data_IF_024098399140
#
_entry.id   IF_024098399140
#
_cell.length_a   1.000
_cell.length_b   1.000
_cell.length_c   1.000
_cell.angle_alpha   90.00
_cell.angle_beta   90.00
_cell.angle_gamma   90.00
#
_symmetry.space_group_name_H-M   'P 1'
#
loop_
_entity.id
_entity.type
_entity.pdbx_description
1 polymer ?
#
# COMPACT_ATOMS: atom_id res chain seq x y z
N UNK A 1 26.32 -5.63 -38.74
CA UNK A 1 26.47 -4.06 -38.55
C UNK A 1 25.61 -4.25 -37.38
N UNK A 2 26.81 -3.88 -36.14
CA UNK A 2 26.73 -4.23 -34.89
C UNK A 2 26.64 -2.24 -34.47
N UNK A 3 25.78 -2.24 -34.72
CA UNK A 3 25.29 -0.17 -34.69
C UNK A 3 26.17 -0.01 -33.16
N UNK A 4 26.55 0.78 -32.70
CA UNK A 4 26.75 0.67 -31.08
C UNK A 4 26.27 1.75 -30.62
N UNK A 5 25.35 1.29 -30.08
CA UNK A 5 24.40 2.41 -28.88
C UNK A 5 25.52 3.09 -28.34
N UNK A 6 25.67 4.64 -28.50
CA UNK A 6 26.38 5.37 -27.33
C UNK A 6 25.57 5.42 -26.43
N UNK A 7 26.02 4.54 -25.69
CA UNK A 7 25.40 4.55 -24.43
C UNK A 7 25.23 5.97 -23.93
N UNK A 8 24.07 6.67 -23.92
CA UNK A 8 24.08 8.07 -22.92
C UNK A 8 24.64 7.70 -21.44
N UNK A 9 25.11 8.92 -21.31
CA UNK A 9 26.27 8.95 -20.02
C UNK A 9 24.67 9.62 -19.20
N UNK A 10 24.15 8.79 -18.25
CA UNK A 10 22.95 9.06 -17.80
C UNK A 10 23.18 9.12 -16.65
N UNK A 11 23.98 10.23 -16.24
CA UNK A 11 23.60 10.89 -14.64
C UNK A 11 22.56 11.73 -14.54
N UNK A 12 21.94 11.75 -15.09
CA UNK A 12 20.35 12.90 -15.09
C UNK A 12 19.76 12.32 -13.66
N UNK A 13 20.01 13.13 -12.75
CA UNK A 13 18.47 12.75 -11.82
C UNK A 13 17.73 12.03 -11.53
N UNK A 14 16.89 11.11 -11.04
CA UNK A 14 15.60 10.55 -11.57
C UNK A 14 14.90 10.46 -10.02
N UNK A 15 13.99 11.52 -9.79
CA UNK A 15 13.13 11.55 -8.49
C UNK A 15 12.35 10.77 -8.44
N UNK A 16 12.19 10.32 -7.32
CA UNK A 16 11.07 9.42 -6.94
C UNK A 16 9.76 10.28 -6.14
N UNK A 17 8.69 9.85 -6.41
CA UNK A 17 7.48 10.63 -5.90
C UNK A 17 6.59 9.40 -5.18
N UNK A 18 6.52 9.10 -3.65
CA UNK A 18 5.75 8.42 -3.16
C UNK A 18 4.84 8.92 -2.52
N UNK A 19 3.60 8.61 -2.17
CA UNK A 19 2.52 9.18 -0.66
C UNK A 19 2.11 7.26 -0.52
N UNK A 20 2.35 7.98 1.09
CA UNK A 20 2.10 6.55 2.05
C UNK A 20 0.88 7.18 2.94
N UNK A 21 0.09 5.65 3.49
CA UNK A 21 -0.79 6.10 4.42
C UNK A 21 -0.44 5.28 5.84
N UNK A 22 -0.48 5.29 7.29
CA UNK A 22 -0.29 4.32 7.90
C UNK A 22 -0.09 2.91 8.13
N UNK A 23 -1.15 2.36 7.33
CA UNK A 23 -1.19 1.17 6.73
C UNK A 23 -0.69 0.55 5.94
N UNK A 24 0.41 1.62 4.85
CA UNK A 24 1.27 1.09 3.42
C UNK A 24 2.75 1.60 4.21
N UNK A 25 2.95 1.50 5.07
CA UNK A 25 4.36 1.99 5.85
C UNK A 25 5.35 0.85 5.92
N UNK A 26 4.66 -0.34 6.17
CA UNK A 26 4.96 -1.58 6.06
C UNK A 26 5.32 -2.44 4.89
N UNK A 27 4.30 -1.70 3.89
CA UNK A 27 4.89 -2.18 2.55
C UNK A 27 6.26 -1.09 2.14
N UNK A 28 6.18 0.10 1.81
CA UNK A 28 7.41 1.53 2.00
C UNK A 28 8.68 0.68 2.49
N UNK A 29 8.92 0.01 3.93
CA UNK A 29 9.90 -0.48 4.50
C UNK A 29 10.74 -1.60 3.30
N UNK A 30 9.68 -2.61 2.50
CA UNK A 30 10.08 -2.93 1.81
C UNK A 30 10.57 -2.93 0.48
N UNK A 31 9.77 -1.46 -0.07
CA UNK A 31 10.37 -0.40 -1.42
C UNK A 31 11.37 -0.29 -0.82
N UNK A 32 11.67 0.91 0.36
CA UNK A 32 13.19 1.11 0.01
C UNK A 32 14.10 0.16 0.21
N UNK A 33 13.85 -1.10 0.67
CA UNK A 33 15.34 -1.91 0.90
C UNK A 33 15.69 -2.58 -0.52
N UNK A 34 14.88 -2.59 -1.26
CA UNK A 34 14.32 -3.25 -2.83
C UNK A 34 15.09 -1.55 -3.61
N UNK A 35 14.38 -1.27 -3.23
CA UNK A 35 15.66 0.41 -4.18
C UNK A 35 17.01 0.75 -3.65
N UNK A 36 17.63 0.89 -1.95
CA UNK A 36 18.90 0.18 -2.49
C UNK A 36 19.38 -0.26 -2.86
N UNK A 37 19.25 -2.24 -3.13
CA UNK A 37 19.49 -3.08 -3.60
C UNK A 37 19.75 -2.84 -5.21
N UNK A 38 18.65 -2.49 -5.49
CA UNK A 38 18.58 -2.58 -6.77
C UNK A 38 18.11 -0.96 -8.02
N UNK A 39 17.49 -0.17 -7.59
CA UNK A 39 17.86 0.96 -8.29
C UNK A 39 19.07 1.82 -8.23
N UNK A 40 19.51 2.12 -9.46
CA UNK A 40 20.83 2.47 -9.94
C UNK A 40 20.58 3.98 -10.42
N UNK A 41 19.81 5.10 -10.45
CA UNK A 41 20.05 6.34 -10.68
C UNK A 41 19.87 6.82 -9.28
N UNK A 42 21.09 7.89 -9.40
CA UNK A 42 20.91 9.61 -8.48
C UNK A 42 19.50 9.77 -8.63
N UNK A 43 18.80 10.41 -7.79
CA UNK A 43 17.83 11.52 -7.50
C UNK A 43 17.15 11.16 -6.07
N UNK A 44 16.36 12.27 -5.68
CA UNK A 44 15.48 12.46 -4.19
C UNK A 44 14.45 11.38 -4.58
N UNK A 45 13.96 10.98 -2.88
CA UNK A 45 13.00 10.23 -2.96
C UNK A 45 12.06 11.41 -1.87
N UNK A 46 10.58 11.30 -2.53
CA UNK A 46 9.81 12.65 -2.25
C UNK A 46 9.29 11.51 -1.44
N UNK A 47 8.94 11.92 -0.35
CA UNK A 47 7.56 11.01 0.67
C UNK A 47 6.86 12.03 1.29
N UNK A 48 5.32 11.83 1.07
CA UNK A 48 4.19 12.57 1.89
C UNK A 48 3.73 11.25 2.75
N UNK A 49 3.75 11.90 3.90
CA UNK A 49 3.10 11.04 4.94
C UNK A 49 2.09 11.85 6.00
N UNK A 50 1.71 11.49 6.77
CA UNK A 50 0.73 12.24 7.66
C UNK A 50 1.65 12.83 8.83
N UNK A 51 1.66 13.73 9.47
CA UNK A 51 2.46 13.83 10.87
C UNK A 51 2.45 13.03 11.66
N UNK A 52 1.08 12.41 12.26
CA UNK A 52 0.21 11.43 13.01
C UNK A 52 1.07 10.21 13.19
N UNK A 53 2.14 10.16 11.97
CA UNK A 53 2.56 8.60 11.30
C UNK A 53 3.86 8.28 11.66
N UNK A 54 4.25 9.49 11.91
CA UNK A 54 5.51 9.36 11.82
C UNK A 54 6.62 8.70 12.69
N UNK A 55 5.92 8.35 13.63
CA UNK A 55 6.78 7.67 14.42
C UNK A 55 6.66 5.92 14.17
N UNK A 56 5.66 5.70 13.34
CA UNK A 56 5.69 4.40 12.34
C UNK A 56 6.89 4.09 10.84
N UNK A 57 7.32 5.50 10.61
CA UNK A 57 8.42 5.90 9.98
C UNK A 57 9.54 5.76 10.93
N UNK A 58 9.84 6.42 11.66
CA UNK A 58 10.92 6.37 12.80
C UNK A 58 11.21 4.55 12.79
N UNK A 59 10.65 4.12 12.60
CA UNK A 59 11.05 2.48 13.06
C UNK A 59 11.45 1.60 11.52
N UNK A 60 11.55 2.20 10.98
CA UNK A 60 11.60 2.05 9.38
C UNK A 60 13.53 2.37 8.73
N UNK A 61 14.26 1.86 8.22
CA UNK A 61 15.48 1.84 7.71
C UNK A 61 15.08 2.80 6.35
N UNK A 62 15.73 4.65 6.30
CA UNK A 62 15.75 5.56 5.82
C UNK A 62 16.39 5.13 4.16
N UNK A 63 16.27 5.53 3.25
CA UNK A 63 17.15 5.69 2.11
C UNK A 63 17.94 7.27 2.18
N UNK A 64 19.24 7.45 2.05
CA UNK A 64 20.36 8.64 2.47
C UNK A 64 19.82 10.06 1.51
N UNK A 65 19.18 9.27 0.68
CA UNK A 65 18.73 10.90 -0.13
C UNK A 65 17.13 10.75 -0.27
N UNK A 66 16.34 10.88 0.84
CA UNK A 66 14.67 10.86 1.42
C UNK A 66 14.66 12.17 1.88
N UNK A 67 13.30 12.98 0.93
CA UNK A 67 13.08 14.08 1.67
C UNK A 67 11.41 13.64 1.74
N UNK A 68 11.40 14.12 3.46
CA UNK A 68 10.16 14.01 4.20
C UNK A 68 8.68 14.82 3.63
N UNK A 69 7.90 14.78 3.40
CA UNK A 69 6.61 15.92 3.19
C UNK A 69 5.71 15.65 4.41
N UNK A 70 4.96 16.07 5.01
CA UNK A 70 3.69 16.30 5.73
C UNK A 70 2.71 16.55 4.87
N UNK A 71 2.01 15.67 4.94
CA UNK A 71 0.46 15.93 4.39
C UNK A 71 -1.01 16.89 5.23
N UNK A 72 0.07 16.85 6.30
CA UNK A 72 -0.93 18.22 7.42
C UNK A 72 -0.30 19.58 6.94
N UNK A 73 0.73 19.68 5.64
CA UNK A 73 1.03 21.37 5.36
C UNK A 73 0.88 21.80 4.08
N UNK A 74 -0.33 20.54 3.74
CA UNK A 74 -1.01 20.57 2.22
C UNK A 74 -2.01 21.20 2.12
N UNK A 75 -2.85 22.49 1.55
CA UNK A 75 -4.17 23.01 2.06
C UNK A 75 -5.03 22.19 1.14
N UNK A 76 -6.79 21.66 1.96
CA UNK A 76 -7.52 21.03 1.55
C UNK A 76 -7.51 19.40 1.49
N UNK A 77 -6.98 19.06 2.14
CA UNK A 77 -6.77 17.67 2.34
C UNK A 77 -7.54 16.84 3.39
N UNK A 78 -8.72 16.24 2.94
CA UNK A 78 -9.37 16.37 4.16
C UNK A 78 -9.15 14.52 4.44
N UNK A 79 -9.92 13.75 5.34
CA UNK A 79 -10.28 12.52 5.79
C UNK A 79 -10.12 11.25 5.15
N UNK A 80 -10.29 11.73 3.84
CA UNK A 80 -10.57 10.69 2.54
C UNK A 80 -8.99 10.63 2.21
N UNK A 81 -8.07 9.57 2.78
CA UNK A 81 -6.27 9.64 2.58
C UNK A 81 -6.57 8.74 0.90
N UNK A 82 -7.51 8.66 0.56
CA UNK A 82 -7.46 7.74 -1.20
C UNK A 82 -7.34 9.41 -1.72
N UNK A 83 -8.34 9.88 -2.14
CA UNK A 83 -8.56 11.24 -2.32
C UNK A 83 -6.99 12.13 -2.51
N UNK A 84 -6.83 12.15 -1.35
CA UNK A 84 -5.71 13.19 -0.93
C UNK A 84 -4.51 12.53 -1.83
N UNK A 85 -4.14 11.17 -1.84
CA UNK A 85 -2.98 11.11 -2.76
C UNK A 85 -3.50 11.06 -3.88
N UNK A 86 -4.19 11.01 -4.81
CA UNK A 86 -4.73 11.55 -6.03
C UNK A 86 -4.29 13.08 -6.25
N UNK A 87 -4.55 13.57 -5.30
CA UNK A 87 -4.48 14.88 -5.69
C UNK A 87 -2.80 15.31 -5.52
N UNK A 88 -1.93 14.98 -4.52
CA UNK A 88 -0.64 15.25 -4.18
C UNK A 88 -0.20 14.33 -5.02
N UNK A 89 -0.25 13.54 -6.26
CA UNK A 89 -0.12 12.70 -7.04
C UNK A 89 -0.08 14.12 -8.34
N UNK A 90 -1.68 14.88 -8.67
CA UNK A 90 -1.64 15.77 -9.59
C UNK A 90 -0.83 17.27 -9.20
N UNK A 91 -0.42 17.47 -7.93
CA UNK A 91 0.55 18.54 -7.54
C UNK A 91 1.65 18.16 -7.25
N UNK A 92 2.17 17.30 -7.41
CA UNK A 92 3.94 16.95 -7.36
C UNK A 92 4.79 17.73 -8.26
N UNK A 93 4.37 17.96 -8.92
CA UNK A 93 5.56 19.50 -9.74
C UNK A 93 5.87 20.22 -9.48
N UNK A 94 5.02 20.35 -7.49
CA UNK A 94 5.80 21.78 -6.77
C UNK A 94 6.87 21.02 -6.08
N UNK A 95 7.14 19.68 -5.55
CA UNK A 95 7.76 19.24 -4.88
C UNK A 95 9.08 18.84 -5.06
N UNK A 96 9.19 17.70 -6.40
CA UNK A 96 10.10 17.44 -7.35
C UNK A 96 11.01 18.48 -7.70
N UNK A 97 12.28 18.51 -7.90
CA UNK A 97 13.53 19.23 -8.51
C UNK A 97 13.81 18.62 -10.58
N UNK A 98 13.56 17.23 -10.39
CA UNK A 98 13.95 16.95 -11.97
C UNK A 98 12.63 17.18 -12.64
N UNK A 99 12.69 17.26 -14.20
CA UNK A 99 12.04 17.35 -14.82
C UNK A 99 10.94 15.93 -15.37
N UNK A 100 11.83 14.69 -14.93
CA UNK A 100 10.89 13.82 -14.67
C UNK A 100 11.34 13.10 -13.96
N UNK A 101 10.15 12.52 -13.36
CA UNK A 101 10.41 11.87 -12.26
C UNK A 101 9.58 10.43 -12.17
N UNK A 102 9.60 9.48 -11.20
CA UNK A 102 8.55 8.41 -11.37
C UNK A 102 7.98 8.22 -9.79
N UNK A 103 6.33 8.31 -10.22
CA UNK A 103 5.41 8.27 -8.86
C UNK A 103 5.42 6.62 -8.67
N UNK A 104 5.41 6.24 -7.35
CA UNK A 104 5.57 4.94 -6.93
C UNK A 104 4.55 4.80 -5.89
N UNK A 105 3.67 3.57 -5.57
CA UNK A 105 2.92 3.64 -4.76
C UNK A 105 4.01 2.35 -3.48
N UNK A 106 3.75 2.40 -2.08
CA UNK A 106 4.31 1.63 -1.30
C UNK A 106 4.09 0.17 -1.46
N UNK A 107 3.39 -0.53 -2.49
CA UNK A 107 3.35 -1.27 -2.21
C UNK A 107 3.81 -2.21 -3.65
N UNK A 108 4.80 -1.74 -4.65
CA UNK A 108 6.20 -1.64 -5.36
C UNK A 108 7.30 -2.24 -4.77
N UNK A 109 8.11 -3.42 -5.60
CA UNK A 109 8.86 -3.90 -4.91
C UNK A 109 9.78 -4.21 -6.30
N UNK A 110 11.04 -3.82 -6.25
CA UNK A 110 12.05 -3.76 -7.32
C UNK A 110 13.10 -5.01 -7.18
N UNK A 111 12.63 -5.82 -8.33
CA UNK A 111 13.11 -7.16 -8.03
C UNK A 111 14.51 -7.70 -9.06
N UNK A 112 15.28 -6.42 -9.70
CA UNK A 112 16.31 -6.52 -10.40
C UNK A 112 16.90 -5.29 -10.94
N UNK A 113 17.78 -4.81 -11.11
CA UNK A 113 18.50 -3.99 -11.33
C UNK A 113 17.86 -2.73 -12.16
N UNK A 114 17.16 -1.93 -11.70
CA UNK A 114 16.20 -0.73 -12.40
C UNK A 114 17.02 0.82 -12.78
N UNK A 115 16.89 0.70 -13.84
CA UNK A 115 17.62 2.27 -14.04
C UNK A 115 16.50 2.86 -15.14
N UNK A 116 16.98 4.20 -14.83
CA UNK A 116 15.94 5.45 -16.25
C UNK A 116 15.80 4.48 -17.31
N UNK A 117 16.68 3.94 -17.91
CA UNK A 117 16.62 3.14 -19.11
C UNK A 117 15.60 2.77 -19.74
N UNK A 118 15.18 1.72 -18.64
CA UNK A 118 13.76 1.40 -18.64
C UNK A 118 12.72 1.88 -18.38
N UNK A 119 12.94 2.89 -18.69
CA UNK A 119 11.73 3.78 -18.01
C UNK A 119 11.45 4.85 -19.49
N UNK A 120 13.07 5.18 -20.25
CA UNK A 120 12.96 5.65 -21.58
C UNK A 120 13.05 5.00 -23.00
N UNK A 121 12.54 5.54 -24.00
CA UNK A 121 13.28 5.54 -24.97
C UNK A 121 13.50 7.05 -26.05
N UNK A 122 15.47 7.16 -25.58
CA UNK A 122 15.97 7.96 -26.12
C UNK A 122 15.37 9.38 -25.28
N UNK A 123 15.10 10.44 -25.24
CA UNK A 123 14.74 11.28 -24.40
C UNK A 123 12.74 11.19 -24.25
N UNK A 124 12.24 10.56 -24.26
CA UNK A 124 11.12 10.28 -24.34
C UNK A 124 10.59 9.03 -23.16
N UNK A 125 10.03 9.38 -22.33
CA UNK A 125 9.72 8.52 -21.34
C UNK A 125 8.32 7.57 -21.89
N UNK A 126 8.40 6.03 -22.07
CA UNK A 126 7.23 5.46 -21.97
C UNK A 126 5.75 5.31 -21.42
N UNK A 127 5.07 5.57 -21.95
CA UNK A 127 3.36 5.65 -21.76
C UNK A 127 2.97 4.66 -21.93
N UNK A 128 1.81 3.73 -21.18
CA UNK A 128 1.11 2.46 -21.59
C UNK A 128 -0.36 3.24 -21.84
N UNK A 129 -1.04 2.28 -23.08
CA UNK A 129 -2.43 2.83 -23.12
C UNK A 129 -3.02 1.74 -23.97
N UNK A 130 -4.67 1.47 -23.76
CA UNK A 130 -5.19 0.73 -24.46
C UNK A 130 -6.91 1.34 -24.81
N UNK A 131 -7.33 1.10 -25.76
CA UNK A 131 -8.60 1.77 -25.92
C UNK A 131 -9.54 0.96 -24.55
N UNK A 132 -10.41 1.75 -24.70
CA UNK A 132 -11.84 1.16 -23.56
C UNK A 132 -12.73 0.40 -24.02
N UNK A 133 -12.75 0.11 -25.24
CA UNK A 133 -13.44 -0.67 -26.83
C UNK A 133 -13.16 -2.52 -25.79
N UNK A 134 -14.23 -3.23 -25.16
CA UNK A 134 -14.18 -4.71 -24.44
C UNK A 134 -14.09 -4.70 -23.08
N UNK A 135 -13.29 -3.85 -22.26
CA UNK A 135 -13.70 -3.54 -21.17
C UNK A 135 -15.05 -3.65 -20.30
N UNK A 136 -14.92 -3.86 -18.88
CA UNK A 136 -15.66 -3.45 -18.50
C UNK A 136 -16.13 -2.34 -18.23
N UNK A 137 -17.11 -1.94 -17.85
CA UNK A 137 -17.51 -0.12 -17.50
C UNK A 137 -16.42 -0.17 -16.39
N UNK A 138 -15.42 0.57 -16.26
CA UNK A 138 -14.62 1.48 -15.10
C UNK A 138 -15.02 2.90 -14.31
N UNK A 139 -15.64 3.12 -13.10
CA UNK A 139 -15.96 3.84 -12.68
C UNK A 139 -15.19 5.36 -12.63
N UNK A 140 -13.91 4.94 -12.83
CA UNK A 140 -12.93 5.90 -13.38
C UNK A 140 -12.52 6.54 -14.66
N UNK A 141 -13.44 6.01 -15.62
CA UNK A 141 -13.63 6.86 -16.81
C UNK A 141 -14.60 7.76 -16.73
N UNK A 142 -15.58 7.68 -16.52
CA UNK A 142 -16.67 8.96 -16.23
C UNK A 142 -16.14 9.84 -15.39
N UNK A 143 -15.40 9.26 -14.39
CA UNK A 143 -15.18 10.02 -13.02
C UNK A 143 -14.04 11.53 -13.74
N UNK A 144 -13.29 10.50 -14.66
CA UNK A 144 -11.86 11.38 -15.45
C UNK A 144 -12.64 12.19 -16.30
N UNK A 145 -13.43 11.90 -17.32
CA UNK A 145 -14.24 12.80 -18.11
C UNK A 145 -14.71 13.61 -17.41
N UNK A 146 -15.79 13.68 -16.42
CA UNK A 146 -16.18 14.52 -15.83
C UNK A 146 -15.35 15.65 -15.18
N UNK A 147 -14.41 14.97 -14.87
CA UNK A 147 -13.24 16.08 -14.37
C UNK A 147 -12.44 16.89 -15.43
N UNK A 148 -11.80 16.13 -16.54
CA UNK A 148 -11.21 17.07 -17.80
C UNK A 148 -12.40 18.03 -18.61
N UNK A 149 -13.76 17.31 -18.26
CA UNK A 149 -15.02 18.07 -19.15
C UNK A 149 -14.72 17.49 -20.70
N UNK A 150 -14.12 16.67 -20.96
CA UNK A 150 -13.93 15.87 -22.50
C UNK A 150 -13.97 14.38 -22.12
N UNK A 151 -14.25 13.96 -23.75
CA UNK A 151 -14.56 12.46 -23.65
C UNK A 151 -13.04 11.90 -23.46
N UNK A 152 -12.41 10.62 -22.93
CA UNK A 152 -10.89 10.31 -22.64
C UNK A 152 -11.07 8.68 -23.66
N UNK A 153 -10.49 8.71 -24.92
CA UNK A 153 -10.96 7.76 -26.04
C UNK A 153 -9.93 6.44 -25.12
N UNK A 154 -9.02 6.51 -23.97
CA UNK A 154 -8.08 5.36 -23.59
C UNK A 154 -7.88 5.58 -22.66
N UNK A 155 -7.88 4.01 -21.81
CA UNK A 155 -7.17 3.85 -20.71
C UNK A 155 -5.75 4.06 -20.82
N UNK A 156 -5.29 4.82 -19.56
CA UNK A 156 -3.87 5.47 -19.51
C UNK A 156 -3.69 4.22 -17.67
N UNK A 157 -3.83 3.92 -17.36
CA UNK A 157 -3.92 2.82 -16.17
C UNK A 157 -3.65 1.09 -15.85
N UNK A 158 -3.76 0.95 -16.95
CA UNK A 158 -3.32 -0.64 -17.22
C UNK A 158 -1.91 -0.70 -16.92
N UNK A 159 -1.07 -0.29 -17.32
CA UNK A 159 0.81 -0.63 -16.71
C UNK A 159 1.18 0.24 -15.86
N UNK A 160 1.89 -0.18 -15.03
CA UNK A 160 2.19 0.69 -13.89
C UNK A 160 3.69 1.12 -13.68
N UNK A 161 3.57 2.05 -14.89
CA UNK A 161 5.19 3.15 -14.66
C UNK A 161 5.08 4.01 -15.52
N UNK A 162 4.61 4.65 -14.30
CA UNK A 162 3.82 6.48 -14.14
C UNK A 162 5.39 7.40 -13.92
N UNK A 163 6.06 7.63 -15.23
CA UNK A 163 6.84 8.41 -15.27
C UNK A 163 6.28 9.48 -15.40
N UNK A 164 6.15 10.99 -14.68
CA UNK A 164 5.49 12.10 -14.76
C UNK A 164 6.43 13.07 -15.38
N UNK A 165 5.82 14.32 -16.18
CA UNK A 165 6.97 15.64 -16.46
C UNK A 165 6.67 16.42 -15.88
N UNK A 166 7.22 17.63 -15.18
CA UNK A 166 7.21 18.27 -14.21
C UNK A 166 6.67 19.47 -15.34
N UNK A 167 6.30 19.81 -16.43
CA UNK A 167 6.39 21.10 -17.24
C UNK A 167 4.51 20.25 -17.52
N UNK A 168 4.62 18.91 -18.13
CA UNK A 168 3.06 18.73 -18.46
C UNK A 168 2.17 18.85 -17.04
N UNK A 169 2.57 18.33 -15.72
CA UNK A 169 1.93 18.33 -14.60
C UNK A 169 1.68 20.23 -14.49
N UNK A 170 2.46 21.17 -14.44
CA UNK A 170 2.50 22.41 -14.03
C UNK A 170 1.00 22.99 -15.56
N UNK A 171 1.42 22.62 -16.73
CA UNK A 171 0.13 22.71 -17.31
C UNK A 171 -0.88 22.26 -17.49
N UNK A 172 -1.19 21.17 -16.84
CA UNK A 172 -1.98 20.77 -16.61
C UNK A 172 -3.16 21.69 -15.43
N UNK A 173 -2.01 22.11 -14.48
CA UNK A 173 -2.66 22.56 -13.12
C UNK A 173 -2.93 24.02 -13.65
N UNK A 174 -2.43 24.77 -14.65
CA UNK A 174 -2.58 25.94 -15.22
C UNK A 174 -3.81 25.86 -15.79
N UNK A 175 -4.74 24.37 -16.64
CA UNK A 175 -5.79 24.25 -17.30
C UNK A 175 -6.85 23.79 -16.75
N UNK A 176 -7.08 23.30 -15.44
CA UNK A 176 -7.76 22.80 -14.69
C UNK A 176 -7.30 22.87 -13.08
N UNK A 177 -8.50 23.07 -12.38
CA UNK A 177 -8.93 23.31 -11.00
C UNK A 177 -8.61 22.18 -10.38
N UNK A 178 -7.33 21.47 -10.11
CA UNK A 178 -6.94 20.25 -9.68
C UNK A 178 -7.69 19.61 -8.54
N UNK A 179 -7.75 20.69 -7.64
CA UNK A 179 -8.32 20.54 -6.29
C UNK A 179 -9.82 20.27 -6.36
N UNK A 180 -10.50 19.93 -7.10
CA UNK A 180 -11.47 19.41 -7.87
C UNK A 180 -11.58 17.95 -7.77
N UNK A 181 -10.45 17.29 -7.51
CA UNK A 181 -10.40 15.88 -7.46
C UNK A 181 -10.58 15.09 -5.75
N UNK A 182 -10.49 16.23 -5.02
CA UNK A 182 -11.03 15.87 -3.89
C UNK A 182 -12.42 15.54 -3.41
N UNK A 183 -13.26 16.06 -4.19
CA UNK A 183 -14.67 16.04 -4.20
C UNK A 183 -15.41 15.70 -5.68
N UNK A 184 -14.94 15.21 -6.63
CA UNK A 184 -15.00 15.01 -7.90
C UNK A 184 -16.09 13.73 -7.96
N UNK A 185 -17.31 13.43 -8.48
CA UNK A 185 -18.14 12.37 -8.45
C UNK A 185 -18.90 12.38 -9.65
N UNK A 186 -18.63 11.10 -9.86
CA UNK A 186 -17.97 9.11 -10.20
C UNK A 186 -16.63 9.59 -10.13
N UNK A 187 -15.65 8.40 -9.19
CA UNK A 187 -14.59 8.65 -8.62
C UNK A 187 -13.32 8.84 -9.89
N UNK A 188 -12.53 9.53 -10.19
CA UNK A 188 -11.67 10.31 -11.01
C UNK A 188 -10.40 8.98 -10.94
N UNK A 189 -9.42 8.94 -11.56
CA UNK A 189 -8.07 8.01 -11.60
C UNK A 189 -7.30 9.97 -11.97
N UNK A 190 -6.06 10.42 -10.68
CA UNK A 190 -4.94 11.12 -11.25
C UNK A 190 -4.37 10.85 -12.79
N UNK A 191 -3.97 9.08 -12.59
CA UNK A 191 -3.30 8.58 -13.82
C UNK A 191 -4.09 8.85 -15.15
N UNK A 192 -5.47 8.63 -15.03
CA UNK A 192 -5.93 8.95 -16.40
C UNK A 192 -6.36 10.20 -16.74
N UNK A 193 -6.55 11.01 -15.33
CA UNK A 193 -6.59 12.34 -15.76
C UNK A 193 -5.10 12.80 -16.81
N UNK A 194 -3.82 12.36 -15.84
CA UNK A 194 -2.67 12.83 -16.53
C UNK A 194 -2.08 12.29 -17.99
N UNK A 195 -2.83 11.22 -18.19
CA UNK A 195 -2.74 10.70 -19.28
C UNK A 195 -3.62 10.98 -20.47
N UNK A 196 -4.83 11.08 -20.15
CA UNK A 196 -5.62 11.63 -21.21
C UNK A 196 -5.12 13.51 -21.57
N UNK A 197 -4.70 14.21 -20.41
CA UNK A 197 -3.96 15.69 -21.04
C UNK A 197 -2.83 15.28 -21.73
N UNK A 198 -1.73 14.87 -21.37
CA UNK A 198 -0.72 14.58 -21.81
C UNK A 198 -0.41 14.12 -23.04
N UNK A 199 -1.36 13.38 -23.56
CA UNK A 199 -1.54 12.31 -24.70
C UNK A 199 -2.39 13.86 -25.68
N UNK A 200 -2.67 14.22 -24.99
CA UNK A 200 -3.86 15.08 -25.96
C UNK A 200 -3.31 17.07 -26.23
N UNK A 201 -1.98 16.98 -25.31
CA UNK A 201 -1.54 18.08 -25.48
C UNK A 201 -0.02 18.48 -25.45
N UNK A 202 0.81 17.43 -24.71
CA UNK A 202 1.87 17.14 -24.58
C UNK A 202 2.60 15.83 -25.83
N UNK A 203 1.76 15.31 -26.79
CA UNK A 203 1.97 14.18 -27.17
C UNK A 203 3.34 13.84 -27.38
N UNK A 204 4.37 14.74 -27.69
CA UNK A 204 5.62 14.36 -28.44
C UNK A 204 6.57 14.20 -27.44
N UNK A 205 6.27 14.28 -25.59
CA UNK A 205 7.07 14.20 -24.33
C UNK A 205 7.28 12.77 -24.71
N UNK A 206 6.13 11.92 -25.07
CA UNK A 206 5.96 10.73 -24.10
C UNK A 206 6.10 9.60 -25.90
N UNK A 207 6.93 8.77 -25.42
CA UNK A 207 6.74 7.34 -26.50
C UNK A 207 5.53 6.33 -25.76
N UNK A 208 4.10 6.81 -26.33
CA UNK A 208 2.84 6.04 -26.72
C UNK A 208 2.94 4.69 -26.99
N UNK A 209 2.91 3.51 -25.85
CA UNK A 209 3.01 2.22 -26.50
C UNK A 209 1.09 1.19 -26.24
N UNK A 210 0.61 1.01 -27.26
CA UNK A 210 -0.66 0.42 -27.43
C UNK A 210 -0.42 -0.87 -26.71
N UNK A 211 -1.22 -1.27 -26.23
CA UNK A 211 -0.73 -2.78 -25.20
C UNK A 211 -1.91 -3.45 -25.84
N UNK A 212 -2.65 -3.19 -27.00
CA UNK A 212 -3.19 -4.06 -27.75
C UNK A 212 -2.04 -4.55 -29.03
N UNK A 213 -1.40 -3.73 -29.14
CA UNK A 213 -1.08 -3.76 -30.51
C UNK A 213 0.32 -4.12 -30.26
N UNK A 214 1.66 -3.35 -29.20
CA UNK A 214 2.87 -3.83 -29.11
C UNK A 214 3.32 -4.52 -28.30
N UNK A 215 4.41 -5.70 -28.33
CA UNK A 215 4.59 -6.67 -27.44
C UNK A 215 5.51 -5.91 -26.49
N UNK A 216 5.68 -4.51 -26.57
CA UNK A 216 6.68 -3.80 -25.54
C UNK A 216 6.69 -4.18 -24.66
N UNK A 217 7.89 -4.69 -23.60
CA UNK A 217 7.79 -5.25 -22.15
C UNK A 217 7.91 -4.06 -21.19
N UNK A 218 6.78 -4.16 -20.17
CA UNK A 218 6.76 -3.45 -19.66
C UNK A 218 7.70 -3.76 -18.05
N UNK A 219 8.03 -2.82 -17.89
CA UNK A 219 9.13 -3.31 -16.73
C UNK A 219 8.62 -3.47 -15.26
N UNK A 220 6.97 -3.43 -15.21
CA UNK A 220 6.04 -3.28 -14.23
C UNK A 220 5.70 -4.87 -14.53
N UNK A 221 5.09 -5.70 -13.35
CA UNK A 221 4.81 -7.01 -13.34
C UNK A 221 3.67 -6.80 -12.11
N UNK A 222 2.40 -6.93 -12.74
CA UNK A 222 0.86 -6.75 -11.66
C UNK A 222 1.01 -8.12 -11.34
N UNK A 223 0.72 -8.65 -9.98
CA UNK A 223 0.95 -9.52 -9.25
C UNK A 223 -0.86 -9.50 -8.57
N UNK A 224 -1.44 -10.19 -9.65
CA UNK A 224 -2.76 -10.62 -9.84
C UNK A 224 -3.58 -10.19 -8.90
N UNK A 225 -4.49 -9.75 -8.98
CA UNK A 225 -5.84 -9.73 -8.27
C UNK A 225 -6.49 -10.98 -8.69
N UNK A 226 -7.11 -12.18 -7.85
CA UNK A 226 -8.07 -12.46 -8.29
C UNK A 226 -9.42 -12.26 -8.15
N UNK A 227 -10.39 -11.55 -9.77
CA UNK A 227 -11.66 -11.11 -9.48
C UNK A 227 -12.37 -12.42 -8.48
N UNK A 228 -13.44 -11.75 -8.05
CA UNK A 228 -14.19 -10.67 -8.50
C UNK A 228 -13.63 -9.58 -7.14
N UNK A 229 -12.46 -9.98 -6.13
CA UNK A 229 -12.13 -9.27 -5.02
C UNK A 229 -10.30 -8.37 -5.38
N UNK A 230 -10.70 -6.96 -4.96
CA UNK A 230 -9.36 -6.28 -4.81
C UNK A 230 -8.30 -7.10 -3.82
N UNK A 231 -8.77 -7.77 -3.08
CA UNK A 231 -7.89 -8.64 -1.92
C UNK A 231 -7.18 -9.64 -2.15
N UNK A 232 -7.17 -10.72 -2.52
CA UNK A 232 -6.69 -11.96 -3.10
C UNK A 232 -5.16 -11.82 -4.41
N UNK A 233 -3.91 -11.79 -3.55
CA UNK A 233 -2.81 -12.59 -4.55
C UNK A 233 -2.99 -14.22 -4.47
N UNK A 234 -2.60 -14.66 -5.56
CA UNK A 234 -2.29 -15.73 -6.00
C UNK A 234 -1.08 -16.20 -5.58
N UNK A 235 -0.96 -17.03 -4.65
CA UNK A 235 0.00 -17.72 -3.95
C UNK A 235 0.93 -18.43 -4.52
N UNK A 236 0.45 -18.97 -6.10
CA UNK A 236 1.01 -20.00 -6.84
C UNK A 236 2.19 -18.69 -7.87
N UNK A 237 1.99 -17.36 -7.75
CA UNK A 237 2.40 -16.69 -7.78
C UNK A 237 3.71 -16.32 -7.45
N UNK A 238 4.97 -16.23 -7.96
CA UNK A 238 6.49 -16.29 -7.16
C UNK A 238 7.19 -15.34 -7.86
N UNK A 239 8.44 -15.03 -7.75
CA UNK A 239 9.30 -14.19 -8.85
C UNK A 239 9.68 -14.55 -9.88
N UNK A 240 9.14 -16.07 -10.49
CA UNK A 240 9.71 -16.52 -11.82
C UNK A 240 8.72 -16.32 -12.72
N UNK A 241 7.21 -16.11 -12.25
CA UNK A 241 6.22 -15.40 -12.55
C UNK A 241 6.25 -14.05 -13.62
N UNK A 242 7.15 -13.15 -13.22
CA UNK A 242 7.37 -11.77 -13.78
C UNK A 242 8.07 -11.83 -14.89
N UNK A 243 8.79 -12.96 -15.42
CA UNK A 243 9.45 -12.77 -16.86
C UNK A 243 10.64 -12.29 -16.62
N UNK A 244 10.57 -11.25 -17.32
CA UNK A 244 11.35 -9.78 -18.10
C UNK A 244 11.33 -8.81 -16.65
N UNK A 245 10.20 -8.61 -16.20
CA UNK A 245 9.59 -7.00 -15.83
C UNK A 245 10.82 -7.37 -14.50
N UNK A 246 11.02 -5.84 -13.99
CA UNK A 246 12.04 -5.64 -13.44
C UNK A 246 11.42 -4.97 -11.98
N UNK A 247 10.31 -4.77 -11.84
CA UNK A 247 9.75 -4.60 -10.40
C UNK A 247 8.34 -5.55 -10.31
N UNK A 248 7.20 -5.75 -9.12
CA UNK A 248 6.83 -5.99 -9.30
C UNK A 248 5.79 -5.03 -8.45
N UNK A 249 4.00 -4.99 -9.05
CA UNK A 249 3.06 -4.38 -8.22
C UNK A 249 1.95 -5.35 -7.31
N UNK A 250 1.91 -5.25 -6.03
CA UNK A 250 1.93 -5.83 -5.45
C UNK A 250 0.32 -5.14 -4.80
N UNK A 251 -0.83 -4.89 -5.85
CA UNK A 251 -1.79 -5.00 -5.35
C UNK A 251 -2.66 -5.99 -4.36
N UNK A 252 -3.30 -6.14 -3.06
CA UNK A 252 -3.82 -7.12 -2.42
C UNK A 252 -4.30 -6.12 -1.19
N UNK A 253 -4.51 -7.03 -0.21
CA UNK A 253 -4.82 -6.60 1.44
C UNK A 253 -3.32 -6.60 1.77
N UNK A 254 -2.78 -5.73 2.16
CA UNK A 254 -1.77 -5.07 2.98
C UNK A 254 -0.74 -6.55 3.76
N UNK A 255 -1.75 -7.33 4.45
CA UNK A 255 -0.91 -8.18 5.13
C UNK A 255 -0.11 -9.15 3.82
N UNK A 256 -1.12 -9.62 2.72
CA UNK A 256 -0.65 -10.66 1.88
C UNK A 256 0.45 -10.17 1.06
N UNK A 257 0.05 -8.44 0.68
CA UNK A 257 1.25 -8.06 -0.10
C UNK A 257 2.80 -8.06 0.64
N UNK A 258 2.47 -7.46 1.91
CA UNK A 258 3.77 -7.85 2.45
C UNK A 258 4.45 -9.35 2.70
N UNK A 259 3.06 -10.02 2.95
CA UNK A 259 4.25 -11.37 2.71
C UNK A 259 5.01 -11.51 1.34
N UNK A 260 4.28 -11.65 0.42
CA UNK A 260 4.53 -11.31 -1.03
C UNK A 260 5.66 -10.35 -1.64
N UNK A 261 6.25 -9.52 -0.61
CA UNK A 261 6.84 -8.46 -1.07
C UNK A 261 8.36 -9.54 -0.54
N UNK A 262 8.67 -10.09 1.09
CA UNK A 262 9.14 -10.66 1.94
C UNK A 262 9.90 -11.88 0.77
N UNK A 263 9.25 -12.42 0.15
CA UNK A 263 9.07 -13.86 -0.41
C UNK A 263 9.93 -13.13 -2.09
N UNK A 264 9.62 -12.22 -2.54
CA UNK A 264 9.86 -11.95 -3.77
C UNK A 264 11.05 -11.56 -3.17
N UNK A 265 11.67 -10.35 -2.59
CA UNK A 265 12.45 -9.66 -2.19
C UNK A 265 13.81 -10.68 -1.56
N UNK A 266 13.46 -11.86 -0.97
CA UNK A 266 14.54 -12.91 -0.61
C UNK A 266 15.23 -13.46 -1.87
N UNK A 267 13.96 -14.08 -2.92
CA UNK A 267 14.45 -14.64 -4.26
C UNK A 267 15.30 -13.41 -4.85
N UNK A 268 14.55 -12.42 -4.57
CA UNK A 268 15.55 -11.13 -5.96
C UNK A 268 16.91 -11.01 -5.68
N UNK A 269 16.88 -11.27 -4.45
CA UNK A 269 18.95 -11.11 -4.09
C UNK A 269 18.82 -12.47 -4.11
N UNK A 270 18.78 -13.25 -3.85
CA UNK A 270 19.13 -14.72 -3.64
C UNK A 270 19.62 -14.51 -5.71
N UNK A 271 18.68 -14.61 -6.68
CA UNK A 271 18.69 -14.15 -8.24
C UNK A 271 19.79 -13.61 -8.66
N UNK A 272 20.07 -12.25 -8.32
CA UNK A 272 21.08 -11.35 -8.48
C UNK A 272 22.61 -11.35 -7.71
N UNK A 273 22.46 -11.87 -7.02
CA UNK A 273 23.66 -11.58 -5.79
C UNK A 273 24.14 -13.36 -5.55
N UNK A 274 23.36 -14.28 -5.51
CA UNK A 274 23.58 -15.32 -5.39
C UNK A 274 23.62 -15.82 -3.65
N UNK A 275 23.31 -14.97 -2.87
CA UNK A 275 22.75 -14.93 -1.25
C UNK A 275 22.07 -13.61 -1.01
N UNK A 276 21.38 -13.88 0.19
CA UNK A 276 20.70 -12.85 0.93
C UNK A 276 21.44 -12.00 1.43
N UNK A 277 21.83 -10.42 1.05
CA UNK A 277 22.64 -9.50 1.54
C UNK A 277 21.78 -8.49 2.79
N UNK A 278 20.63 -8.77 2.47
CA UNK A 278 19.85 -7.99 3.72
C UNK A 278 18.85 -8.48 3.48
N UNK A 279 18.45 -9.33 5.43
CA UNK A 279 17.32 -9.62 5.59
C UNK A 279 15.82 -8.65 5.52
N UNK A 280 14.95 -9.01 5.12
CA UNK A 280 13.92 -8.29 4.99
C UNK A 280 13.31 -7.83 6.48
N UNK A 281 13.38 -6.97 7.07
CA UNK A 281 12.78 -6.44 8.11
C UNK A 281 11.46 -7.35 8.75
N UNK A 282 11.30 -8.77 9.09
CA UNK A 282 10.32 -9.27 9.44
C UNK A 282 8.99 -8.48 10.82
N UNK A 283 9.51 -7.65 11.46
CA UNK A 283 8.95 -7.21 12.75
C UNK A 283 8.04 -6.47 12.78
N UNK A 284 7.48 -7.11 13.47
CA UNK A 284 6.01 -5.64 13.35
C UNK A 284 6.06 -4.74 13.51
N UNK A 285 5.40 -3.50 12.51
CA UNK A 285 5.51 -2.18 12.69
C UNK A 285 4.36 -1.80 13.99
N UNK A 286 4.67 -1.13 14.89
CA UNK A 286 4.14 -0.65 16.14
C UNK A 286 3.10 0.14 15.88
N UNK A 287 2.02 0.51 16.13
CA UNK A 287 1.51 1.82 16.42
C UNK A 287 0.86 1.96 17.66
N UNK A 288 1.13 3.44 18.09
CA UNK A 288 0.96 3.95 18.92
C UNK A 288 -0.08 4.12 19.19
N UNK A 289 -0.67 3.15 20.20
CA UNK A 289 -2.31 4.06 20.23
C UNK A 289 -2.83 4.22 21.53
N UNK A 290 -3.68 5.71 22.24
CA UNK A 290 -3.89 6.29 22.62
C UNK A 290 -5.04 5.24 23.78
N UNK A 291 -4.42 5.54 24.89
CA UNK A 291 -5.56 4.43 25.32
C UNK A 291 -7.05 4.93 25.86
N UNK A 292 -7.47 5.87 25.83
CA UNK A 292 -8.80 6.96 25.79
C UNK A 292 -10.02 6.71 24.65
N UNK A 293 -9.09 6.06 23.52
CA UNK A 293 -10.19 6.87 22.59
C UNK A 293 -10.01 5.27 21.69
N UNK A 294 -9.60 3.95 21.93
CA UNK A 294 -9.47 2.42 21.74
C UNK A 294 -10.90 2.14 21.10
N UNK A 295 -11.18 2.11 19.91
CA UNK A 295 -12.23 1.41 19.27
C UNK A 295 -12.26 0.53 18.46
N UNK A 296 -12.78 -0.32 17.62
CA UNK A 296 -13.02 -1.45 16.64
C UNK A 296 -11.95 -0.66 15.61
N UNK A 297 -12.37 0.68 14.93
CA UNK A 297 -11.49 1.01 13.97
C UNK A 297 -9.99 0.81 14.42
N UNK A 298 -9.57 1.02 15.33
CA UNK A 298 -8.16 0.89 15.50
C UNK A 298 -7.56 -0.40 15.54
N UNK A 299 -8.45 -1.45 15.67
CA UNK A 299 -8.25 -3.03 15.92
C UNK A 299 -7.89 -3.12 14.52
N UNK A 300 -8.51 -2.63 13.28
CA UNK A 300 -8.37 -2.88 11.87
C UNK A 300 -7.15 -2.46 11.45
N UNK A 301 -6.91 -0.74 12.07
CA UNK A 301 -6.07 -0.30 11.85
C UNK A 301 -4.25 -1.11 11.78
N UNK A 302 -4.52 -1.44 13.50
CA UNK A 302 -3.35 -2.52 13.74
C UNK A 302 -3.63 -3.75 12.95
N UNK A 303 -4.17 -4.09 11.74
CA UNK A 303 -4.13 -5.13 11.38
C UNK A 303 -4.79 -6.30 11.90
N UNK A 304 -5.60 -6.03 13.16
CA UNK A 304 -6.13 -7.22 14.25
C UNK A 304 -7.31 -7.61 13.29
N UNK A 305 -8.20 -7.38 12.57
CA UNK A 305 -9.74 -7.29 11.49
C UNK A 305 -9.61 -6.99 10.29
N UNK A 306 -10.04 -7.54 9.81
CA UNK A 306 -11.24 -6.66 8.65
C UNK A 306 -11.69 -5.67 8.48
N UNK A 307 -12.10 -4.92 7.46
CA UNK A 307 -13.30 -4.15 7.73
C UNK A 307 -14.29 -4.49 8.47
N UNK A 308 -14.82 -5.51 7.62
CA UNK A 308 -16.03 -5.90 7.97
C UNK A 308 -16.07 -6.59 9.81
N UNK A 309 -14.78 -6.17 10.23
CA UNK A 309 -14.38 -6.82 11.63
C UNK A 309 -14.51 -8.03 12.06
N UNK A 310 -14.19 -9.27 10.74
CA UNK A 310 -13.55 -10.44 10.77
C UNK A 310 -12.33 -10.17 11.59
N UNK A 311 -11.75 -11.23 12.61
CA UNK A 311 -10.04 -11.13 12.83
C UNK A 311 -9.24 -11.76 12.10
N UNK A 312 -8.45 -11.74 11.38
CA UNK A 312 -7.24 -12.51 11.28
C UNK A 312 -6.85 -13.48 11.85
N UNK A 313 -6.24 -14.09 11.27
CA UNK A 313 -5.25 -15.55 12.05
C UNK A 313 -4.09 -15.44 12.58
N UNK A 314 -3.58 -14.33 12.61
CA UNK A 314 -2.62 -13.73 13.44
C UNK A 314 -2.87 -12.73 13.59
N UNK A 315 -2.15 -11.59 14.77
CA UNK A 315 -2.45 -10.25 14.90
C UNK A 315 -1.48 -9.92 15.78
N UNK A 316 -0.55 -9.47 16.12
CA UNK A 316 0.45 -8.69 16.42
C UNK A 316 0.59 -7.30 17.04
N UNK A 317 0.23 -7.01 17.52
CA UNK A 317 0.03 -5.44 18.06
C UNK A 317 1.61 -4.84 19.50
N UNK A 318 1.38 -3.70 19.80
CA UNK A 318 2.03 -2.76 20.74
C UNK A 318 1.31 -1.56 21.47
N UNK A 319 1.25 -1.69 22.87
CA UNK A 319 0.06 -0.86 23.65
C UNK A 319 1.65 -0.37 24.40
N UNK A 320 1.08 0.59 24.64
CA UNK A 320 1.80 1.68 25.80
C UNK A 320 0.88 2.38 26.57
N UNK A 321 0.89 2.23 28.03
CA UNK A 321 -0.36 2.52 28.59
C UNK A 321 0.35 3.55 29.98
N UNK A 322 -0.95 4.93 30.27
CA UNK A 322 0.06 5.36 31.13
C UNK A 322 -0.75 4.87 33.04
N UNK A 323 -1.28 4.03 32.96
CA UNK A 323 -1.85 3.48 34.43
C UNK A 323 -2.16 2.05 33.74
N UNK A 324 -2.07 0.96 34.55
CA UNK A 324 -2.55 -0.16 34.69
C UNK A 324 -3.85 -0.27 34.37
N UNK A 325 -4.63 -0.88 33.12
CA UNK A 325 -5.48 -1.19 32.73
C UNK A 325 -5.88 -2.76 31.79
N UNK A 326 -6.50 -2.99 31.42
CA UNK A 326 -7.31 -3.86 30.66
C UNK A 326 -7.66 -3.31 29.25
N UNK A 327 -7.19 -3.86 28.08
CA UNK A 327 -7.50 -4.21 26.65
C UNK A 327 -8.55 -5.27 27.07
N UNK A 328 -10.19 -4.85 26.80
CA UNK A 328 -11.41 -5.59 26.25
C UNK A 328 -11.59 -5.58 24.78
N UNK A 329 -11.55 -6.77 23.99
CA UNK A 329 -12.04 -7.33 23.00
C UNK A 329 -13.01 -8.13 23.41
N UNK A 330 -14.69 -8.05 22.78
CA UNK A 330 -15.39 -8.59 22.23
C UNK A 330 -15.55 -8.70 21.33
N UNK A 331 -15.29 -10.10 20.97
CA UNK A 331 -15.58 -11.34 19.87
C UNK A 331 -16.81 -11.96 20.06
N UNK A 332 -17.40 -12.01 18.23
CA UNK A 332 -18.38 -12.91 18.18
C UNK A 332 -18.03 -13.76 17.26
N UNK A 333 -18.68 -15.10 17.84
CA UNK A 333 -18.42 -16.62 16.95
C UNK A 333 -19.64 -16.64 16.44
N UNK A 334 -20.07 -16.16 14.90
CA UNK A 334 -21.05 -16.57 13.82
C UNK A 334 -21.69 -18.17 13.94
N UNK A 335 -23.06 -18.38 13.60
CA UNK A 335 -23.61 -19.35 13.71
C UNK A 335 -22.84 -20.36 12.85
N UNK A 336 -22.70 -19.45 11.54
CA UNK A 336 -22.00 -20.44 10.33
C UNK A 336 -20.67 -21.46 10.52
N UNK A 337 -20.04 -21.16 11.79
CA UNK A 337 -18.70 -21.61 12.64
C UNK A 337 -19.28 -22.93 13.01
N UNK A 338 -20.57 -23.31 13.18
CA UNK A 338 -21.45 -24.32 14.33
C UNK A 338 -20.31 -25.75 14.48
N UNK A 339 -19.45 -26.26 13.40
CA UNK A 339 -18.66 -27.30 13.35
C UNK A 339 -16.49 -27.20 13.64
N UNK A 340 -16.57 -26.14 13.74
CA UNK A 340 -14.85 -25.52 13.75
C UNK A 340 -14.92 -24.81 15.24
N UNK A 341 -13.85 -25.67 15.72
CA UNK A 341 -13.82 -24.90 17.25
C UNK A 341 -12.40 -24.19 17.23
N UNK A 342 -13.09 -23.13 17.02
CA UNK A 342 -12.01 -21.81 17.11
C UNK A 342 -11.18 -22.12 18.55
N UNK A 343 -9.90 -21.69 17.84
CA UNK A 343 -9.32 -21.58 19.50
C UNK A 343 -8.47 -20.02 18.94
N UNK A 344 -8.31 -19.61 20.08
CA UNK A 344 -7.02 -18.22 20.06
C UNK A 344 -6.05 -18.41 21.30
N UNK A 345 -4.82 -18.57 20.66
CA UNK A 345 -3.80 -18.60 21.57
C UNK A 345 -3.63 -16.91 21.86
N UNK A 346 -3.59 -16.47 22.79
CA UNK A 346 -3.48 -14.76 23.28
C UNK A 346 -1.49 -15.38 23.91
N UNK A 347 -0.54 -14.16 24.11
CA UNK A 347 0.50 -13.99 24.16
C UNK A 347 0.64 -12.86 24.89
N UNK A 348 0.83 -12.39 26.20
CA UNK A 348 1.42 -11.16 26.50
C UNK A 348 2.48 -11.32 27.47
N UNK A 349 3.48 -10.28 26.41
CA UNK A 349 4.65 -10.84 27.06
C UNK A 349 5.38 -12.23 27.18
N UNK A 350 6.01 -12.84 28.08
CA UNK A 350 6.09 -14.61 28.51
C UNK A 350 4.56 -15.05 29.08
N UNK A 351 3.62 -14.56 29.29
CA UNK A 351 2.53 -15.11 29.32
C UNK A 351 1.32 -15.44 28.34
N UNK A 352 1.26 -17.19 28.15
CA UNK A 352 0.77 -17.61 26.65
C UNK A 352 -1.07 -18.15 27.76
N UNK A 353 -1.83 -18.01 26.71
CA UNK A 353 -2.92 -18.14 27.22
C UNK A 353 -4.14 -18.71 25.97
N UNK A 354 -4.38 -19.48 26.12
CA UNK A 354 -5.48 -20.94 25.36
C UNK A 354 -6.96 -20.56 25.57
N UNK A 355 -7.71 -20.03 24.87
CA UNK A 355 -9.08 -20.19 24.57
C UNK A 355 -9.68 -20.90 23.76
N UNK A 356 -10.93 -21.50 23.93
CA UNK A 356 -11.99 -22.16 23.08
C UNK A 356 -13.04 -21.16 22.92
N UNK A 357 -12.99 -20.20 21.46
CA UNK A 357 -14.21 -19.61 21.18
C UNK A 357 -15.10 -20.51 20.89
N UNK A 358 -16.78 -20.81 21.93
CA UNK A 358 -17.20 -21.89 22.12
C UNK A 358 -18.54 -20.76 20.79
N UNK A 359 -19.87 -21.08 20.81
CA UNK A 359 -20.81 -20.35 20.25
C UNK A 359 -21.28 -19.11 21.14
N UNK A 360 -21.39 -18.48 21.39
CA UNK A 360 -21.59 -16.45 22.05
C UNK A 360 -20.66 -15.77 21.76
N UNK A 361 -20.97 -14.47 22.86
CA UNK A 361 -19.92 -13.45 23.05
C UNK A 361 -19.09 -13.91 23.51
N UNK A 362 -17.91 -13.60 23.26
CA UNK A 362 -16.76 -13.94 24.09
C UNK A 362 -16.14 -12.41 24.67
N UNK A 363 -16.06 -12.33 25.59
CA UNK A 363 -14.79 -10.92 26.22
C UNK A 363 -13.48 -11.75 26.64
N UNK A 364 -12.69 -11.13 25.66
CA UNK A 364 -10.84 -10.93 26.13
C UNK A 364 -10.51 -9.88 27.21
N UNK A 365 -9.90 -9.93 28.07
CA UNK A 365 -9.46 -9.25 29.09
C UNK A 365 -7.89 -9.30 29.18
N UNK A 366 -7.29 -8.16 28.67
CA UNK A 366 -6.11 -8.61 28.56
C UNK A 366 -4.91 -7.45 29.37
N UNK A 367 -4.54 -7.70 30.78
CA UNK A 367 -3.89 -7.00 31.34
C UNK A 367 -2.85 -5.99 30.81
N UNK A 368 -2.39 -4.72 30.80
CA UNK A 368 -1.78 -3.87 29.99
C UNK A 368 -0.67 -3.53 31.16
N UNK A 369 -0.05 -3.28 31.57
CA UNK A 369 1.45 -2.35 32.49
C UNK A 369 1.59 -1.63 32.08
N UNK A 370 1.49 -0.56 32.79
CA UNK A 370 1.71 1.59 32.91
C UNK A 370 3.43 1.20 32.41
N UNK A 371 3.64 2.62 31.88
CA UNK A 371 5.14 2.56 31.27
C UNK A 371 5.74 1.66 31.03
N UNK A 372 5.38 1.04 30.80
CA UNK A 372 6.34 -0.06 29.66
C UNK A 372 4.92 -0.54 28.06
N UNK A 373 6.19 -1.37 26.98
CA UNK A 373 5.48 -1.89 25.81
C UNK A 373 4.77 -2.78 26.40
N UNK A 374 3.70 -3.00 26.41
CA UNK A 374 2.78 -4.57 26.17
C UNK A 374 2.90 -4.88 24.70
N UNK A 375 3.31 -6.12 24.69
CA UNK A 375 3.45 -6.72 23.23
C UNK A 375 2.13 -7.75 23.37
N UNK A 376 1.04 -7.98 22.55
CA UNK A 376 0.24 -8.67 22.31
C UNK A 376 0.27 -9.72 21.05
N UNK A 377 0.09 -10.44 21.26
CA UNK A 377 -0.07 -11.73 19.98
C UNK A 377 -1.22 -12.33 20.54
N UNK A 378 -2.21 -12.53 19.20
CA UNK A 378 -3.13 -13.23 18.95
C UNK A 378 -3.32 -13.93 17.73
N UNK A 379 -3.03 -15.15 17.99
CA UNK A 379 -3.15 -16.15 17.37
C UNK A 379 -4.73 -17.32 17.26
N UNK A 380 -5.20 -17.00 15.87
CA UNK A 380 -6.68 -17.95 15.86
C UNK A 380 -6.25 -18.96 14.91
N UNK A 381 -7.12 -20.56 15.24
CA UNK A 381 -7.03 -21.47 14.71
C UNK A 381 -8.44 -22.02 14.79
N UNK A 382 -8.50 -23.38 13.82
CA UNK A 382 -9.62 -23.88 13.19
C UNK A 382 -11.06 -23.07 12.80
N UNK A 383 -10.45 -21.90 12.21
CA UNK A 383 -11.69 -21.12 11.35
C UNK A 383 -11.78 -21.93 10.36
N UNK A 384 -13.27 -21.25 9.64
CA UNK A 384 -13.79 -21.98 8.46
C UNK A 384 -13.20 -21.50 7.39
N UNK A 385 -12.79 -22.00 6.00
CA UNK A 385 -12.84 -20.99 4.64
C UNK A 385 -14.15 -20.27 4.25
N UNK A 386 -14.18 -18.75 4.03
CA UNK A 386 -15.12 -18.59 3.74
C UNK A 386 -15.50 -19.38 2.50
N UNK A 387 -16.93 -19.10 1.96
CA UNK A 387 -17.40 -19.92 0.98
C UNK A 387 -17.18 -19.21 -0.49
N UNK A 388 -17.01 -18.05 -0.53
CA UNK A 388 -16.93 -17.23 -1.96
C UNK A 388 -15.41 -16.43 -1.83
N UNK A 389 -14.89 -16.55 -0.40
CA UNK A 389 -13.50 -15.72 -0.01
C UNK A 389 -12.15 -16.61 0.39
N UNK A 390 -11.20 -16.30 -0.02
CA UNK A 390 -9.62 -16.49 0.19
C UNK A 390 -9.38 -16.48 1.31
N UNK A 391 -10.18 -16.32 2.38
CA UNK A 391 -10.10 -15.63 3.92
C UNK A 391 -10.40 -16.91 4.97
N UNK A 392 -10.03 -17.33 5.57
CA UNK A 392 -10.53 -18.02 7.09
C UNK A 392 -11.19 -16.80 8.06
N UNK A 393 -12.53 -17.60 8.54
CA UNK A 393 -13.08 -16.83 9.34
C UNK A 393 -12.86 -17.62 10.42
N UNK A 394 -12.88 -16.77 11.26
CA UNK A 394 -12.43 -17.08 13.47
C UNK A 394 -13.41 -16.62 13.98
N UNK A 395 -13.99 -15.25 14.27
CA UNK A 395 -14.38 -14.63 14.86
C UNK A 395 -14.70 -12.99 14.70
N UNK A 396 -15.69 -12.01 14.66
CA UNK A 396 -15.99 -10.94 14.61
C UNK A 396 -15.64 -10.19 15.45
N UNK A 397 -14.95 -8.96 15.60
CA UNK A 397 -14.37 -7.89 16.42
C UNK A 397 -15.60 -7.23 16.61
N UNK A 398 -16.39 -6.92 17.90
CA UNK A 398 -17.54 -6.57 17.73
C UNK A 398 -17.50 -4.99 18.54
N UNK A 399 -16.20 -5.01 19.21
CA UNK A 399 -15.74 -3.87 20.32
C UNK A 399 -14.58 -3.94 20.72
N UNK A 400 -14.03 -2.78 20.66
CA UNK A 400 -12.29 -2.90 21.57
C UNK A 400 -12.57 -1.51 22.12
N UNK A 401 -12.21 -1.78 23.73
CA UNK A 401 -11.66 -0.62 24.49
C UNK A 401 -10.61 -0.64 25.69
N UNK A 402 -10.34 0.06 26.08
CA UNK A 402 -9.59 -0.41 27.36
C UNK A 402 -10.34 0.55 28.79
N UNK A 403 -9.88 -0.13 29.99
CA UNK A 403 -10.74 -0.07 30.99
C UNK A 403 -9.54 0.00 32.11
N UNK A 404 -10.00 0.77 33.12
CA UNK A 404 -8.84 0.23 34.16
C UNK A 404 -8.92 -0.93 35.10
N UNK A 405 -8.07 -1.41 35.44
CA UNK A 405 -8.20 -2.80 36.48
C UNK A 405 -8.56 -2.83 37.33
N UNK A 406 -9.45 -3.93 37.45
CA UNK A 406 -10.92 -4.51 37.80
C UNK A 406 -12.35 -3.70 37.96
N UNK A 407 -11.82 -2.58 37.13
CA UNK A 407 -13.37 -2.39 36.72
C UNK A 407 -14.54 -2.77 36.39
N UNK A 408 -15.72 -3.10 37.55
CA UNK A 408 -16.65 -3.83 37.37
C UNK A 408 -17.78 -2.90 36.96
N UNK A 409 -18.56 -3.02 35.31
CA UNK A 409 -19.68 -1.97 35.65
C UNK A 409 -20.77 -2.05 36.27
N UNK A 410 -20.91 -3.72 37.38
CA UNK A 410 -21.86 -3.65 37.49
C UNK A 410 -21.78 -3.75 39.01
N UNK A 411 -20.89 -3.09 39.81
CA UNK A 411 -20.81 -2.75 40.99
C UNK A 411 -21.38 -1.44 41.41
N UNK A 412 -21.35 -0.19 40.31
CA UNK A 412 -22.25 0.74 40.36
C UNK A 412 -23.95 0.39 40.23
N UNK A 413 -24.24 -0.09 41.43
CA UNK A 413 -25.87 -0.40 42.67
C UNK A 413 -25.32 -0.40 43.41
#
# INVERSE_FOLDING_TARGET
MLAGRIAMNIKQPFDLFIITCGRDIKLLRHFFLSYELFFRNPGKIHLFIWKKEEHLFDQINRPGNLVIHYKDAVEGLGEDDFRNQMYLKLISDQYVETNWYWVVDSDYLICSPLGIEDFFHDDSAYWFFRPWSGLPEQSWRTGSERFLGKEIPYLFMDAQSYVLNREVLRDLRASCDVSRILSCKPLPSEFVIYGAFAYSQHHEKYRWVNLDRDATLCAAYVVNQRPPTYCELDEGVNLSSIGSAKYAVLWSHWDKSEQKMVEFLIDAQIREFGEVRVEPDAQPLYLELQTSSLSRDDFIAIGGAYSDGWVKAESVFRLTVLMPCELVLKLKVPLCLLHNTTRLSLQTDATVRNFTLTRRNHILRIPLKSDVDNIVRLHFSGGMPEPDGGRRLYAQLTQMFVQPYGWNPLRRT
#
